data_IF_254153279192
#
_entry.id   IF_254153279192
#
_cell.length_a   1.000
_cell.length_b   1.000
_cell.length_c   1.000
_cell.angle_alpha   90.00
_cell.angle_beta   90.00
_cell.angle_gamma   90.00
#
_symmetry.space_group_name_H-M   'P 1'
#
loop_
_entity.id
_entity.type
_entity.pdbx_description
1 polymer ?
#
# COMPACT_ATOMS: atom_id res chain seq x y z
N UNK A 1 2.75 0.03 7.67
CA UNK A 1 1.93 1.58 7.77
C UNK A 1 0.75 1.01 9.41
N UNK A 2 0.97 1.90 10.09
CA UNK A 2 0.00 1.87 11.65
C UNK A 2 -1.32 2.72 11.15
N UNK A 3 -2.42 2.49 11.84
CA UNK A 3 -3.60 3.39 11.72
C UNK A 3 -3.98 3.10 12.98
N UNK A 4 -4.57 4.01 13.72
CA UNK A 4 -4.74 4.48 15.17
C UNK A 4 -5.58 5.51 15.01
N UNK A 5 -6.96 5.45 15.44
CA UNK A 5 -8.17 6.29 15.42
C UNK A 5 -8.12 6.49 13.58
N UNK A 6 -8.33 7.57 13.62
CA UNK A 6 -8.13 7.91 11.96
C UNK A 6 -6.92 8.06 11.39
N UNK A 7 -6.28 7.94 12.29
CA UNK A 7 -4.90 8.29 12.01
C UNK A 7 -4.49 7.48 11.29
N UNK A 8 -3.73 7.51 10.19
CA UNK A 8 -2.30 6.56 8.74
C UNK A 8 -1.30 7.08 9.24
N UNK A 9 0.18 6.19 9.89
CA UNK A 9 1.44 6.35 9.93
C UNK A 9 2.27 5.54 9.11
N UNK A 10 3.09 5.92 8.65
CA UNK A 10 4.55 5.61 8.09
C UNK A 10 5.20 4.87 8.92
N UNK A 11 5.24 3.74 8.74
CA UNK A 11 6.68 2.68 9.95
C UNK A 11 7.55 2.06 8.87
N UNK A 12 8.33 1.97 9.73
CA UNK A 12 9.42 1.09 9.19
C UNK A 12 9.70 0.05 10.18
N UNK A 13 10.77 -1.00 10.14
CA UNK A 13 10.73 -2.35 10.76
C UNK A 13 10.80 -1.93 12.62
N UNK A 14 11.05 -0.90 13.07
CA UNK A 14 11.62 -0.83 14.27
C UNK A 14 10.79 0.45 14.73
N UNK A 15 10.52 1.67 14.06
CA UNK A 15 9.78 2.66 14.65
C UNK A 15 8.94 3.48 13.23
N UNK A 16 7.71 4.21 14.05
CA UNK A 16 7.32 5.30 12.69
C UNK A 16 8.23 6.47 11.94
N UNK A 17 7.76 6.60 11.02
CA UNK A 17 8.95 7.29 10.39
C UNK A 17 7.86 8.76 10.06
N UNK A 18 9.18 9.82 10.30
CA UNK A 18 8.40 11.15 10.47
C UNK A 18 7.84 11.36 9.07
N UNK A 19 6.67 12.50 9.20
CA UNK A 19 6.81 12.83 7.91
C UNK A 19 7.52 13.15 6.89
N UNK A 20 8.57 14.36 7.14
CA UNK A 20 9.74 14.50 7.25
C UNK A 20 10.64 13.51 6.18
N UNK A 21 10.78 12.31 6.91
CA UNK A 21 11.66 11.39 6.73
C UNK A 21 11.11 10.50 5.30
N UNK A 22 9.82 10.77 4.56
CA UNK A 22 9.03 10.05 3.85
C UNK A 22 10.28 10.23 2.42
N UNK A 23 10.51 11.20 2.49
CA UNK A 23 11.05 11.38 0.69
C UNK A 23 12.41 10.23 1.50
N UNK A 24 13.21 10.55 2.17
CA UNK A 24 14.68 9.68 2.77
C UNK A 24 14.03 8.33 2.52
N UNK A 25 13.02 7.59 2.70
CA UNK A 25 12.72 6.69 2.88
C UNK A 25 12.54 5.85 0.96
N UNK A 26 13.14 6.05 0.00
CA UNK A 26 13.59 5.63 -1.32
C UNK A 26 12.15 5.87 -1.72
N UNK A 27 11.65 8.02 -1.23
CA UNK A 27 11.00 8.09 -1.79
C UNK A 27 9.59 8.02 -2.23
N UNK A 28 9.42 7.23 -0.89
CA UNK A 28 7.77 6.69 -0.25
C UNK A 28 6.93 7.99 -0.81
N UNK A 29 7.28 8.99 -0.48
CA UNK A 29 6.24 9.93 -0.48
C UNK A 29 5.55 9.83 -2.14
N UNK A 30 6.23 9.84 -2.84
CA UNK A 30 5.46 9.47 -4.28
C UNK A 30 4.10 8.67 -4.39
N UNK A 31 4.08 7.85 -3.29
CA UNK A 31 3.11 6.62 -3.41
C UNK A 31 2.10 6.78 -2.61
N UNK A 32 2.53 8.17 -1.02
CA UNK A 32 1.82 8.22 0.21
C UNK A 32 0.64 8.41 0.12
N UNK A 33 0.15 9.20 -0.45
CA UNK A 33 -1.23 9.98 -0.76
C UNK A 33 -2.13 8.73 -0.61
N UNK A 34 -1.56 7.50 -2.11
CA UNK A 34 -2.77 6.55 -2.46
C UNK A 34 -2.56 5.42 -1.44
N UNK A 35 -1.51 5.44 -0.41
CA UNK A 35 -1.11 4.37 0.55
C UNK A 35 -1.95 4.74 1.47
N UNK A 36 -1.98 6.18 2.11
CA UNK A 36 -3.13 6.77 3.04
C UNK A 36 -4.48 6.18 2.69
N UNK A 37 -4.85 6.38 2.35
CA UNK A 37 -6.15 6.42 1.42
C UNK A 37 -6.73 5.05 1.38
N UNK A 38 -5.46 4.31 0.86
CA UNK A 38 -5.76 2.81 0.87
C UNK A 38 -5.29 2.13 2.19
N UNK A 39 -4.83 2.73 3.33
CA UNK A 39 -4.82 2.18 4.43
C UNK A 39 -5.53 2.21 5.32
N UNK A 40 -6.43 3.94 5.30
CA UNK A 40 -7.44 3.65 5.75
C UNK A 40 -8.46 3.03 4.92
N UNK A 41 -8.71 2.89 4.19
CA UNK A 41 -10.06 1.66 3.37
C UNK A 41 -9.81 0.52 4.13
N UNK A 42 -8.67 -0.47 4.07
CA UNK A 42 -8.17 -1.43 4.67
C UNK A 42 -8.46 -1.51 6.17
N UNK A 43 -8.44 -0.56 7.06
CA UNK A 43 -8.65 -0.69 8.44
C UNK A 43 -10.18 -0.61 8.40
N UNK A 44 -10.90 0.23 8.03
CA UNK A 44 -12.55 0.65 8.16
C UNK A 44 -12.97 -0.89 7.50
N UNK A 45 -12.50 -1.66 6.69
CA UNK A 45 -12.89 -3.21 5.92
C UNK A 45 -12.72 -4.00 7.46
N UNK A 46 -11.50 -3.50 8.87
CA UNK A 46 -11.32 -4.49 9.39
C UNK A 46 -12.32 -4.38 10.52
N UNK A 47 -12.36 -2.89 11.02
CA UNK A 47 -13.32 -2.12 11.90
C UNK A 47 -14.06 -2.97 11.73
N UNK A 48 -15.15 -3.41 10.58
CA UNK A 48 -16.35 -3.96 10.26
C UNK A 48 -16.43 -5.26 10.62
N UNK A 49 -15.33 -5.82 11.39
CA UNK A 49 -15.25 -7.30 11.94
C UNK A 49 -14.80 -7.08 13.75
N UNK A 50 -13.70 -6.72 13.37
CA UNK A 50 -13.11 -6.58 14.72
C UNK A 50 -13.05 -5.30 15.83
N UNK A 51 -14.52 -4.19 15.51
CA UNK A 51 -14.38 -3.16 16.27
C UNK A 51 -13.83 -2.24 15.68
N UNK A 52 -15.04 -1.32 16.05
CA UNK A 52 -14.41 0.49 15.48
C UNK A 52 -13.44 0.90 16.26
N UNK A 53 -12.95 0.52 17.69
CA UNK A 53 -11.85 1.15 18.48
C UNK A 53 -10.73 0.21 17.78
N UNK A 54 -10.46 -1.01 16.92
CA UNK A 54 -9.39 -1.46 16.85
C UNK A 54 -8.25 -1.08 16.19
N UNK A 55 -6.95 -0.77 16.23
CA UNK A 55 -5.69 -0.46 16.04
C UNK A 55 -5.20 -1.91 15.17
N UNK A 56 -4.71 -0.93 13.96
CA UNK A 56 -4.74 -2.03 12.59
C UNK A 56 -2.86 -1.30 12.15
N UNK A 57 -2.26 -2.65 12.19
CA UNK A 57 -0.48 -2.65 11.61
C UNK A 57 -1.10 -3.45 10.33
N UNK A 58 -0.46 -2.68 9.53
CA UNK A 58 -0.05 -3.49 7.55
C UNK A 58 1.03 -3.26 7.61
N UNK A 59 1.41 -4.83 7.58
CA UNK A 59 2.84 -5.23 7.12
C UNK A 59 2.98 -5.37 5.98
N UNK A 60 3.79 -5.30 5.04
CA UNK A 60 4.64 -5.11 3.48
C UNK A 60 5.84 -4.57 2.78
N UNK A 61 5.75 -5.36 1.74
CA UNK A 61 7.28 -4.87 1.32
C UNK A 61 7.14 -3.67 0.50
N UNK A 62 7.96 -2.68 0.87
CA UNK A 62 7.90 -1.73 -0.17
C UNK A 62 8.94 -2.13 -1.09
N UNK A 63 8.33 -2.67 -2.34
CA UNK A 63 9.19 -2.96 -3.82
C UNK A 63 9.97 -1.74 -4.50
N UNK A 64 10.53 -2.13 -5.31
CA UNK A 64 10.82 -2.30 -6.72
C UNK A 64 11.89 -0.79 -6.72
N UNK A 65 11.07 -0.03 -8.12
CA UNK A 65 11.98 1.30 -8.81
C UNK A 65 12.25 1.21 -9.96
N UNK A 66 12.84 0.19 -10.67
CA UNK A 66 13.56 -0.40 -11.72
C UNK A 66 13.32 -1.90 -12.19
N UNK A 67 12.99 -1.94 -13.68
CA UNK A 67 12.42 -3.36 -14.27
C UNK A 67 13.25 -3.15 -15.81
N UNK A 68 14.17 -3.61 -15.96
CA UNK A 68 15.33 -3.91 -17.16
C UNK A 68 14.89 -4.57 -18.20
N UNK A 69 13.48 -4.38 -18.93
CA UNK A 69 13.04 -4.76 -20.01
C UNK A 69 12.77 -3.67 -20.93
N UNK A 70 13.29 -4.24 -22.06
CA UNK A 70 13.41 -3.40 -23.70
C UNK A 70 11.78 -3.09 -23.70
N UNK A 71 11.34 -3.51 -23.69
CA UNK A 71 9.95 -2.88 -23.86
C UNK A 71 8.92 -2.39 -22.53
N UNK A 72 9.83 -2.03 -21.50
CA UNK A 72 8.79 -1.26 -21.08
C UNK A 72 10.32 0.26 -20.14
N UNK A 73 9.12 0.92 -20.45
CA UNK A 73 9.71 1.97 -20.04
C UNK A 73 10.25 2.29 -18.35
N UNK A 74 11.47 3.45 -18.67
CA UNK A 74 11.81 3.18 -17.39
C UNK A 74 11.35 4.83 -16.42
N UNK A 75 11.06 4.72 -15.00
CA UNK A 75 10.14 5.56 -14.31
C UNK A 75 11.13 7.02 -14.12
N UNK A 76 10.96 7.81 -14.31
CA UNK A 76 11.69 8.83 -14.13
C UNK A 76 11.80 9.60 -12.51
N UNK A 77 13.37 9.42 -12.19
CA UNK A 77 13.32 9.63 -10.80
C UNK A 77 13.33 8.03 -9.64
N UNK A 78 12.80 7.20 -10.35
CA UNK A 78 12.51 6.07 -9.39
C UNK A 78 14.16 5.40 -9.80
N UNK A 79 14.03 4.80 -8.18
CA UNK A 79 16.08 3.83 -8.09
C UNK A 79 15.26 2.74 -7.58
N UNK A 80 16.00 1.57 -8.06
CA UNK A 80 15.31 0.38 -7.22
C UNK A 80 15.76 0.17 -5.52
N UNK A 81 14.67 -0.41 -4.81
CA UNK A 81 14.77 -0.67 -3.51
C UNK A 81 15.60 -2.06 -3.11
N UNK A 82 16.13 -2.61 -4.10
CA UNK A 82 16.72 -3.44 -4.32
C UNK A 82 16.74 -4.34 -5.42
N UNK A 83 18.34 -4.90 -5.79
CA UNK A 83 18.64 -5.49 -6.99
C UNK A 83 18.85 -6.49 -6.79
N UNK A 84 19.15 -7.25 -8.30
CA UNK A 84 18.74 -8.25 -8.31
C UNK A 84 17.48 -9.44 -8.51
N UNK A 85 16.46 -8.33 -8.20
CA UNK A 85 15.00 -9.33 -8.61
C UNK A 85 14.51 -7.72 -8.29
N UNK A 86 13.74 -8.20 -9.66
CA UNK A 86 12.54 -6.81 -10.47
C UNK A 86 11.45 -7.34 -10.26
N UNK A 87 10.47 -5.95 -10.02
CA UNK A 87 9.13 -6.64 -9.90
C UNK A 87 8.66 -5.46 -10.88
N UNK A 88 8.77 -3.95 -11.06
CA UNK A 88 7.40 -3.26 -11.85
C UNK A 88 9.03 -1.94 -11.85
N UNK A 89 8.77 -1.02 -13.34
CA UNK A 89 9.49 0.09 -13.10
C UNK A 89 9.11 1.33 -12.17
N UNK A 90 8.21 1.36 -11.35
CA UNK A 90 7.67 2.41 -10.58
C UNK A 90 8.24 1.37 -9.27
N UNK A 91 7.77 2.35 -7.51
CA UNK A 91 7.23 1.91 -6.64
C UNK A 91 6.55 1.19 -6.29
N UNK A 92 5.99 0.54 -5.80
CA UNK A 92 5.10 -0.44 -5.66
C UNK A 92 5.38 -0.56 -3.67
N UNK A 93 3.94 -0.85 -2.99
CA UNK A 93 4.30 -1.63 -1.72
C UNK A 93 2.95 -2.75 -1.13
N UNK A 94 3.85 -3.86 -0.69
CA UNK A 94 2.55 -5.05 -1.20
C UNK A 94 2.70 -5.57 0.23
N UNK A 95 0.98 -5.26 0.64
CA UNK A 95 0.92 -6.09 2.02
C UNK A 95 1.08 -7.28 1.78
N UNK A 96 1.72 -7.95 2.93
CA UNK A 96 1.60 -9.13 3.21
C UNK A 96 1.37 -9.74 4.73
N UNK A 97 1.22 -9.24 5.68
CA UNK A 97 0.56 -9.25 6.90
C UNK A 97 -0.25 -8.30 7.27
N UNK A 98 -1.23 -8.19 8.12
CA UNK A 98 -1.50 -7.41 9.50
C UNK A 98 -1.84 -8.29 11.03
N UNK A 99 -1.98 -6.98 11.33
CA UNK A 99 -2.60 -7.16 13.03
C UNK A 99 -3.55 -6.73 13.73
N UNK A 100 -4.37 -6.82 14.62
CA UNK A 100 -5.50 -5.55 15.09
C UNK A 100 -5.32 -5.81 16.20
N UNK A 101 -5.37 -5.10 16.97
CA UNK A 101 -5.19 -4.83 18.08
C UNK A 101 -6.37 -4.23 19.16
N UNK A 102 -7.37 -5.15 19.83
CA UNK A 102 -8.36 -4.59 21.21
C UNK A 102 -8.78 -4.88 22.15
N UNK A 103 -9.28 -4.25 23.05
CA UNK A 103 -9.54 -4.78 24.26
C UNK A 103 -9.20 -6.07 24.88
N UNK A 104 -9.07 -7.39 23.70
CA UNK A 104 -8.62 -8.81 24.04
C UNK A 104 -7.88 -9.00 23.58
N UNK A 105 -6.69 -8.26 23.44
CA UNK A 105 -5.19 -7.98 22.71
C UNK A 105 -5.22 -7.83 21.40
N UNK A 106 -3.95 -8.38 20.92
CA UNK A 106 -3.33 -8.39 19.59
C UNK A 106 -3.24 -9.39 19.06
N UNK A 107 -3.77 -9.91 17.56
CA UNK A 107 -4.36 -10.62 16.89
C UNK A 107 -3.67 -10.42 15.37
N UNK A 108 -2.95 -11.30 14.83
CA UNK A 108 -2.72 -11.63 13.39
C UNK A 108 -3.86 -11.39 12.48
N UNK A 109 -4.36 -11.38 11.65
CA UNK A 109 -5.88 -11.89 11.03
C UNK A 109 -5.14 -12.85 9.74
N UNK A 110 -6.29 -13.47 9.21
CA UNK A 110 -6.03 -14.59 8.71
C UNK A 110 -5.45 -14.32 7.08
N UNK A 111 -4.79 -14.86 6.42
CA UNK A 111 -4.76 -14.35 5.07
C UNK A 111 -5.85 -14.08 3.75
N UNK A 112 -7.02 -14.57 4.28
CA UNK A 112 -8.65 -14.44 3.63
C UNK A 112 -8.90 -13.09 4.00
N UNK A 113 -8.59 -12.32 5.56
CA UNK A 113 -9.06 -11.22 5.97
C UNK A 113 -7.91 -10.23 4.95
N UNK A 114 -6.75 -10.62 5.30
CA UNK A 114 -5.88 -9.84 4.62
C UNK A 114 -6.00 -9.54 3.31
N UNK A 115 -6.05 -10.34 2.37
CA UNK A 115 -6.36 -10.35 0.62
C UNK A 115 -7.66 -9.69 0.49
N UNK A 116 -8.83 -10.11 1.51
CA UNK A 116 -9.92 -9.00 1.32
C UNK A 116 -9.93 -7.89 1.71
N UNK A 117 -9.41 -7.43 2.43
CA UNK A 117 -9.05 -5.60 2.68
C UNK A 117 -8.12 -5.46 2.08
N UNK A 118 -7.04 -6.25 1.71
CA UNK A 118 -6.54 -5.63 0.15
C UNK A 118 -7.75 -5.18 -0.67
N UNK A 119 -8.16 -6.06 -1.27
CA UNK A 119 -8.91 -5.98 -2.48
C UNK A 119 -9.82 -4.54 -2.37
N UNK A 120 -10.50 -4.59 -1.36
CA UNK A 120 -11.44 -3.60 -0.85
C UNK A 120 -10.69 -2.54 -0.87
N UNK A 121 -9.62 -2.55 -0.59
CA UNK A 121 -8.52 -0.95 -0.71
C UNK A 121 -7.69 -0.88 -1.84
N UNK A 122 -7.99 -1.77 -3.28
CA UNK A 122 -7.12 -1.64 -4.30
C UNK A 122 -5.94 -2.00 -3.87
N UNK A 123 -5.17 -2.68 -3.31
CA UNK A 123 -3.84 -3.04 -2.88
C UNK A 123 -3.60 -4.61 -3.37
N UNK A 124 -2.77 -4.61 -4.22
CA UNK A 124 -2.21 -5.81 -4.16
C UNK A 124 -0.98 -6.58 -3.52
N UNK A 125 -1.78 -7.57 -3.02
CA UNK A 125 -0.44 -8.73 -2.02
C UNK A 125 -0.17 -9.66 -2.63
N UNK A 126 1.07 -10.02 -2.45
CA UNK A 126 2.20 -10.92 -3.41
C UNK A 126 1.32 -12.28 -3.84
N UNK A 127 2.01 -12.74 -4.84
CA UNK A 127 1.34 -14.01 -5.11
C UNK A 127 0.92 -15.10 -4.10
N UNK A 128 -0.03 -15.68 -3.94
CA UNK A 128 -0.19 -17.33 -3.29
C UNK A 128 0.79 -18.03 -3.90
N UNK A 129 1.55 -18.87 -3.42
CA UNK A 129 2.20 -19.98 -4.04
C UNK A 129 1.38 -20.91 -3.88
N UNK A 130 0.62 -21.58 -2.72
CA UNK A 130 -0.48 -22.38 -2.35
C UNK A 130 -1.63 -21.99 -0.89
N UNK A 131 -2.25 -23.41 -0.65
CA UNK A 131 -2.51 -23.39 0.64
C UNK A 131 -3.05 -24.74 0.93
N UNK A 132 -2.60 -25.11 2.06
CA UNK A 132 -2.94 -26.41 2.28
C UNK A 132 -2.05 -26.90 3.43
N UNK A 133 -1.65 -28.24 3.76
CA UNK A 133 -1.22 -28.96 4.73
C UNK A 133 0.51 -28.38 4.62
N UNK A 134 1.19 -28.57 5.92
CA UNK A 134 2.62 -28.00 6.01
C UNK A 134 3.33 -28.46 5.71
N UNK A 135 3.17 -30.10 5.56
CA UNK A 135 4.55 -30.92 5.06
C UNK A 135 4.61 -30.86 3.70
N UNK A 136 3.33 -30.56 2.97
CA UNK A 136 3.02 -30.85 1.79
C UNK A 136 3.78 -29.37 0.88
N UNK A 137 3.47 -27.98 1.36
CA UNK A 137 3.90 -26.54 1.42
C UNK A 137 5.49 -26.28 2.09
N UNK A 138 6.22 -26.79 2.86
CA UNK A 138 7.60 -26.76 2.95
C UNK A 138 8.26 -27.74 2.27
N UNK A 139 7.69 -28.43 1.00
CA UNK A 139 8.52 -28.84 -0.23
C UNK A 139 8.63 -28.51 -0.96
N UNK A 140 7.88 -27.02 -1.06
CA UNK A 140 7.57 -26.60 -2.51
C UNK A 140 9.19 -25.87 -2.58
N UNK A 141 9.65 -25.81 -4.41
CA UNK A 141 11.07 -25.61 -4.41
C UNK A 141 11.36 -23.93 -4.47
N UNK A 142 12.33 -23.99 -3.73
CA UNK A 142 12.73 -22.32 -3.08
C UNK A 142 12.93 -21.62 -4.33
N UNK A 143 13.42 -22.08 -5.65
CA UNK A 143 14.19 -21.48 -6.78
C UNK A 143 12.79 -21.45 -7.73
N UNK A 144 12.64 -20.11 -8.16
CA UNK A 144 11.19 -20.09 -8.85
C UNK A 144 11.31 -18.54 -9.77
N UNK A 145 11.10 -18.43 -10.81
CA UNK A 145 10.84 -17.43 -11.22
C UNK A 145 9.80 -16.36 -10.49
N UNK A 146 9.89 -15.36 -9.96
CA UNK A 146 9.08 -14.33 -9.25
C UNK A 146 7.72 -13.77 -10.13
N UNK A 147 6.81 -14.17 -9.50
CA UNK A 147 5.41 -13.94 -10.32
C UNK A 147 5.08 -12.43 -10.03
N UNK A 148 5.58 -11.92 -9.78
CA UNK A 148 5.31 -10.43 -8.99
C UNK A 148 5.00 -9.45 -10.28
N UNK A 149 5.63 -9.47 -11.56
CA UNK A 149 5.42 -8.59 -12.39
C UNK A 149 4.49 -9.12 -13.21
N UNK A 150 3.86 -10.40 -13.09
CA UNK A 150 2.53 -10.59 -13.77
C UNK A 150 1.54 -9.77 -13.12
N UNK A 151 1.47 -9.58 -11.89
CA UNK A 151 0.39 -8.67 -11.31
C UNK A 151 0.45 -7.29 -11.59
N UNK A 152 1.16 -6.56 -12.32
CA UNK A 152 1.13 -5.52 -13.00
C UNK A 152 1.17 -5.76 -14.83
N UNK A 153 0.85 -6.86 -15.24
CA UNK A 153 0.83 -6.55 -16.51
C UNK A 153 2.48 -6.67 -16.95
N UNK A 154 3.11 -7.20 -16.60
CA UNK A 154 4.72 -6.88 -17.14
C UNK A 154 5.08 -8.33 -17.84
N UNK A 155 5.63 -7.92 -18.99
CA UNK A 155 6.47 -8.93 -19.50
C UNK A 155 7.48 -9.74 -18.69
N UNK A 156 7.55 -11.10 -18.96
CA UNK A 156 8.40 -12.21 -17.95
C UNK A 156 10.62 -11.37 -17.96
N UNK A 157 11.04 -11.20 -17.25
CA UNK A 157 12.15 -11.36 -17.44
C UNK A 157 13.12 -12.69 -17.12
N UNK A 158 13.91 -12.82 -17.89
CA UNK A 158 14.27 -13.83 -17.95
C UNK A 158 15.71 -13.65 -16.44
N UNK A 159 15.66 -15.32 -15.81
CA UNK A 159 16.44 -15.15 -14.98
C UNK A 159 16.04 -14.31 -13.55
N UNK A 160 14.88 -13.75 -13.54
CA UNK A 160 14.55 -13.06 -12.60
C UNK A 160 13.64 -13.88 -11.65
N UNK A 161 14.64 -14.68 -10.74
CA UNK A 161 14.14 -15.50 -9.79
C UNK A 161 13.58 -14.47 -8.03
N UNK A 162 12.82 -15.65 -7.81
CA UNK A 162 12.30 -15.16 -6.65
C UNK A 162 13.24 -15.14 -5.47
N UNK A 163 13.60 -14.10 -4.88
CA UNK A 163 14.40 -14.76 -3.12
C UNK A 163 13.59 -16.14 -2.78
N UNK A 164 12.71 -16.20 -2.46
CA UNK A 164 12.15 -17.30 -1.63
C UNK A 164 10.62 -17.03 -1.45
N UNK A 165 9.97 -17.61 -0.55
CA UNK A 165 8.96 -17.82 0.17
C UNK A 165 8.91 -17.66 1.24
N UNK A 166 7.32 -17.39 1.84
CA UNK A 166 6.80 -17.71 3.59
C UNK A 166 5.96 -18.30 3.99
N UNK A 167 6.11 -19.08 4.52
CA UNK A 167 5.52 -20.11 5.03
C UNK A 167 4.45 -20.10 6.64
N UNK A 168 3.33 -19.66 6.44
CA UNK A 168 2.80 -19.23 7.76
C UNK A 168 1.31 -19.96 7.98
N UNK A 169 0.74 -19.67 9.06
CA UNK A 169 -1.06 -20.34 9.58
C UNK A 169 -1.97 -18.98 8.66
N UNK A 170 -2.83 -19.96 7.59
CA UNK A 170 -3.36 -19.02 6.93
C UNK A 170 -4.60 -18.59 8.09
N UNK A 171 -5.07 -19.28 8.88
CA UNK A 171 -6.04 -18.19 10.39
C UNK A 171 -5.46 -17.14 10.72
N UNK A 172 -6.18 -16.94 11.83
CA UNK A 172 -6.50 -16.22 13.06
C UNK A 172 -5.48 -16.73 14.02
N UNK A 173 -4.40 -15.62 14.45
CA UNK A 173 -3.12 -16.15 14.96
C UNK A 173 -2.70 -14.97 16.42
N UNK A 174 -3.09 -15.33 18.01
CA UNK A 174 -3.18 -14.79 18.81
C UNK A 174 -1.69 -14.04 19.10
N UNK A 175 -1.16 -12.89 19.60
CA UNK A 175 0.25 -12.41 19.57
C UNK A 175 0.30 -13.39 21.02
N UNK A 176 -0.32 -13.34 21.91
CA UNK A 176 -0.12 -13.80 23.38
C UNK A 176 0.27 -15.30 23.19
N UNK A 177 0.30 -16.17 22.29
CA UNK A 177 0.66 -17.05 22.11
C UNK A 177 2.10 -17.32 22.74
N UNK A 178 2.00 -18.67 23.66
CA UNK A 178 3.14 -18.70 24.20
C UNK A 178 4.34 -19.54 23.12
N UNK A 179 4.23 -20.22 22.54
CA UNK A 179 4.56 -20.96 21.01
C UNK A 179 4.98 -20.31 20.31
N UNK A 180 4.84 -18.62 19.94
CA UNK A 180 4.48 -17.21 18.91
C UNK A 180 4.07 -18.44 17.75
N UNK A 181 3.59 -17.37 16.69
CA UNK A 181 3.25 -17.50 15.59
C UNK A 181 4.09 -18.49 14.76
N UNK A 182 3.84 -19.69 13.97
CA UNK A 182 5.08 -20.21 13.11
C UNK A 182 4.68 -19.83 12.13
N UNK A 183 6.08 -18.89 11.94
CA UNK A 183 6.45 -18.34 10.40
C UNK A 183 7.92 -18.34 9.76
N UNK A 184 7.96 -19.26 8.62
CA UNK A 184 9.05 -19.75 8.14
C UNK A 184 9.54 -18.87 7.10
N UNK A 185 10.78 -18.66 6.96
CA UNK A 185 11.62 -18.44 5.60
C UNK A 185 12.17 -19.01 4.82
N UNK A 186 11.83 -19.60 3.84
CA UNK A 186 12.80 -20.64 2.72
C UNK A 186 12.70 -19.87 2.04
N UNK A 187 14.56 -19.41 2.11
CA UNK A 187 15.80 -18.61 1.15
C UNK A 187 16.26 -19.33 0.02
N UNK A 188 16.81 -18.91 -0.94
CA UNK A 188 17.41 -19.63 -1.63
C UNK A 188 18.96 -19.08 -1.65
N UNK A 189 19.85 -20.34 -1.29
CA UNK A 189 21.33 -19.83 -0.52
C UNK A 189 21.74 -18.47 -1.64
N UNK A 190 21.70 -18.95 -2.97
CA UNK A 190 22.55 -18.37 -4.08
C UNK A 190 22.07 -16.58 -3.54
N UNK A 191 20.88 -16.55 -3.13
CA UNK A 191 20.53 -14.78 -3.05
C UNK A 191 21.36 -14.22 -1.60
N UNK A 192 21.93 -14.94 -1.07
CA UNK A 192 22.93 -14.49 0.08
C UNK A 192 24.51 -14.11 -0.39
N UNK A 193 24.68 -14.86 -1.59
CA UNK A 193 25.91 -14.48 -1.97
C UNK A 193 26.54 -14.25 -3.24
N UNK A 194 25.43 -13.63 -4.01
CA UNK A 194 25.51 -13.11 -5.19
C UNK A 194 25.31 -11.50 -5.68
N UNK A 195 26.40 -11.08 -6.02
CA UNK A 195 27.21 -9.17 -6.02
C UNK A 195 25.48 -8.80 -6.50
N UNK A 196 24.88 -9.23 -7.46
CA UNK A 196 23.73 -8.48 -7.60
C UNK A 196 22.53 -7.60 -6.73
N UNK A 197 22.74 -8.70 -5.71
CA UNK A 197 22.08 -7.83 -4.61
C UNK A 197 22.61 -6.75 -3.93
N UNK A 198 23.69 -6.69 -4.25
CA UNK A 198 24.49 -4.92 -3.22
C UNK A 198 24.52 -3.98 -4.21
N UNK A 199 23.82 -4.09 -4.77
CA UNK A 199 23.85 -3.11 -6.04
C UNK A 199 23.13 -1.59 -5.94
N UNK A 200 22.42 -1.74 -4.56
CA UNK A 200 21.81 -0.74 -4.03
C UNK A 200 21.89 0.48 -3.31
N UNK A 201 22.16 1.44 -3.55
CA UNK A 201 22.99 2.60 -3.48
C UNK A 201 21.68 3.39 -2.29
N UNK A 202 22.25 4.18 -1.16
CA UNK A 202 21.44 5.06 -0.35
C UNK A 202 20.35 6.06 -1.29
N UNK A 203 19.24 5.87 -0.99
CA UNK A 203 18.19 6.71 -1.55
C UNK A 203 18.69 8.09 -1.48
N UNK A 204 18.80 8.99 -2.62
CA UNK A 204 18.97 10.58 -2.38
C UNK A 204 17.62 11.04 -2.56
N UNK A 205 17.17 12.02 -2.03
CA UNK A 205 15.61 12.35 -2.46
C UNK A 205 16.15 14.07 -3.04
N UNK A 206 15.30 14.18 -3.89
CA UNK A 206 15.36 15.27 -4.63
C UNK A 206 15.42 16.62 -3.48
N UNK A 207 15.96 17.70 -3.97
CA UNK A 207 15.98 19.22 -3.07
C UNK A 207 14.39 19.30 -2.68
N UNK A 208 13.17 18.94 -4.01
CA UNK A 208 11.92 19.34 -4.40
C UNK A 208 11.18 18.69 -3.88
N UNK A 209 11.91 17.17 -2.55
CA UNK A 209 11.05 15.66 -2.73
C UNK A 209 11.10 14.98 -3.69
N UNK A 210 10.53 13.63 -3.67
CA UNK A 210 10.38 12.74 -4.05
C UNK A 210 9.11 12.75 -5.25
N UNK A 211 8.12 13.71 -4.31
CA UNK A 211 6.77 13.67 -5.35
C UNK A 211 6.71 15.26 -6.37
N UNK A 212 8.27 15.65 -5.93
CA UNK A 212 8.44 17.45 -6.22
C UNK A 212 7.60 18.40 -5.56
N UNK A 213 7.22 17.73 -4.47
CA UNK A 213 7.33 18.72 -3.22
C UNK A 213 7.44 18.43 -1.68
N UNK A 214 7.85 19.25 -0.75
CA UNK A 214 7.79 18.59 0.07
C UNK A 214 7.33 17.65 0.84
N UNK A 215 7.85 16.35 1.47
CA UNK A 215 7.19 14.74 2.14
C UNK A 215 5.95 15.24 3.27
N UNK A 216 6.51 16.65 3.94
CA UNK A 216 5.77 17.06 4.85
C UNK A 216 4.19 17.53 4.73
N UNK A 217 4.49 18.46 3.75
CA UNK A 217 3.38 18.97 2.92
C UNK A 217 2.45 18.07 2.68
N UNK A 218 2.83 16.86 1.67
CA UNK A 218 2.01 15.92 1.08
C UNK A 218 1.68 15.30 1.84
N UNK A 219 2.00 14.73 3.19
CA UNK A 219 1.77 14.07 4.24
C UNK A 219 0.55 14.66 5.02
N UNK A 220 0.22 15.91 5.54
CA UNK A 220 -0.67 16.93 5.99
C UNK A 220 -2.17 16.64 4.67
N UNK A 221 -1.18 17.12 2.98
CA UNK A 221 -2.71 17.16 2.83
C UNK A 221 -3.38 15.90 2.82
N UNK A 222 -2.07 14.68 2.76
CA UNK A 222 -2.73 12.96 2.68
C UNK A 222 -3.70 12.80 3.89
N UNK A 223 -3.11 13.47 4.63
CA UNK A 223 -4.21 13.41 5.96
C UNK A 223 -5.68 13.82 6.03
N UNK A 224 -5.71 14.45 5.36
CA UNK A 224 -7.56 15.03 4.31
C UNK A 224 -8.38 14.07 3.58
N UNK A 225 -8.06 13.51 3.22
CA UNK A 225 -8.21 12.39 1.85
C UNK A 225 -9.47 11.99 3.02
N UNK A 226 -10.28 12.14 3.17
CA UNK A 226 -11.56 11.49 4.10
C UNK A 226 -12.57 10.90 2.96
N UNK A 227 -13.48 9.88 3.75
CA UNK A 227 -14.39 9.61 3.42
C UNK A 227 -15.47 10.74 3.21
N UNK A 228 -15.32 10.98 4.20
CA UNK A 228 -16.15 12.02 4.68
C UNK A 228 -16.22 13.63 3.79
N UNK A 229 -15.05 13.67 3.14
CA UNK A 229 -14.57 14.61 2.34
C UNK A 229 -15.39 14.21 0.84
N UNK A 230 -14.88 13.07 0.57
CA UNK A 230 -15.74 12.49 -0.66
C UNK A 230 -17.07 12.19 -0.51
N UNK A 231 -17.98 12.28 0.29
CA UNK A 231 -19.04 12.11 0.52
C UNK A 231 -19.98 13.95 0.42
N UNK A 232 -18.95 14.31 0.96
CA UNK A 232 -19.22 16.07 0.96
C UNK A 232 -19.27 16.87 -0.60
N UNK A 233 -17.73 16.55 -1.13
CA UNK A 233 -17.55 16.59 -2.67
C UNK A 233 -18.83 15.96 -3.36
N UNK A 234 -19.31 14.46 -3.54
CA UNK A 234 -20.69 14.12 -4.23
C UNK A 234 -21.67 14.88 -3.55
N UNK A 235 -21.85 15.01 -3.07
CA UNK A 235 -23.15 15.94 -2.62
C UNK A 235 -23.01 17.34 -3.20
N UNK A 236 -22.44 18.27 -3.18
CA UNK A 236 -21.69 19.31 -3.89
C UNK A 236 -22.04 19.03 -5.81
N UNK A 237 -21.77 17.97 -6.17
CA UNK A 237 -21.56 18.12 -7.71
C UNK A 237 -22.62 17.16 -8.27
N UNK A 238 -23.38 16.26 -7.12
CA UNK A 238 -24.35 15.25 -7.45
C UNK A 238 -23.62 13.58 -7.61
N UNK A 239 -24.22 12.84 -7.02
CA UNK A 239 -24.65 11.58 -6.94
C UNK A 239 -24.39 10.46 -8.27
N UNK A 240 -24.33 11.31 -9.43
CA UNK A 240 -24.12 10.89 -10.81
C UNK A 240 -22.83 11.43 -11.66
N UNK A 241 -22.12 12.12 -10.87
CA UNK A 241 -21.01 13.09 -11.40
C UNK A 241 -19.85 12.29 -11.82
N UNK A 242 -19.11 12.22 -12.63
CA UNK A 242 -18.05 10.93 -13.09
C UNK A 242 -16.66 11.10 -11.66
N UNK A 243 -16.55 9.85 -11.61
CA UNK A 243 -15.36 9.81 -10.88
C UNK A 243 -14.21 10.72 -10.64
N UNK A 244 -13.48 11.27 -11.95
CA UNK A 244 -12.62 11.95 -12.34
C UNK A 244 -12.84 13.72 -11.74
N UNK A 245 -13.99 14.00 -12.26
CA UNK A 245 -14.60 14.97 -11.53
C UNK A 245 -14.87 15.40 -10.41
N UNK A 246 -15.28 14.31 -9.56
CA UNK A 246 -15.61 14.50 -8.07
C UNK A 246 -13.22 13.95 -6.99
N UNK A 247 -12.91 13.33 -8.02
CA UNK A 247 -11.29 13.64 -7.72
C UNK A 247 -10.68 14.84 -8.08
N UNK A 248 -10.67 15.38 -8.91
CA UNK A 248 -10.31 16.70 -9.21
C UNK A 248 -10.76 18.06 -8.15
N UNK A 249 -12.31 17.61 -7.91
CA UNK A 249 -12.29 18.29 -6.71
C UNK A 249 -12.18 18.49 -5.44
N UNK A 250 -12.44 16.75 -5.01
CA UNK A 250 -11.41 16.65 -3.76
C UNK A 250 -10.11 17.40 -3.65
N UNK A 251 -9.31 16.86 -4.99
CA UNK A 251 -7.92 17.57 -4.76
C UNK A 251 -7.93 18.91 -4.97
N UNK A 252 -8.86 19.97 -5.42
CA UNK A 252 -8.90 21.30 -4.75
C UNK A 252 -9.23 21.64 -3.56
N UNK A 253 -10.15 20.97 -3.08
CA UNK A 253 -11.01 21.10 -2.07
C UNK A 253 -9.42 20.69 -0.71
N UNK A 254 -9.09 20.10 -0.80
CA UNK A 254 -7.71 19.90 0.30
C UNK A 254 -6.49 20.61 -0.36
N UNK A 255 -6.03 21.34 -1.23
CA UNK A 255 -5.23 21.92 -1.73
C UNK A 255 -6.09 23.26 -1.10
N UNK A 256 -6.80 24.01 -1.70
CA UNK A 256 -7.16 24.92 -0.69
C UNK A 256 -7.14 25.20 0.50
N UNK A 257 -7.80 24.17 1.34
CA UNK A 257 -8.17 23.99 2.68
C UNK A 257 -6.39 24.02 3.57
N UNK A 258 -5.88 23.70 2.68
CA UNK A 258 -4.43 23.41 3.16
C UNK A 258 -3.72 24.80 2.94
N UNK A 259 -3.42 25.57 2.01
CA UNK A 259 -2.82 26.88 1.41
C UNK A 259 -3.56 27.91 2.50
N UNK A 260 -5.18 27.92 2.71
CA UNK A 260 -5.51 28.57 3.75
C UNK A 260 -4.84 28.13 5.22
N UNK A 261 -4.84 27.32 5.58
CA UNK A 261 -4.39 26.52 6.61
C UNK A 261 -2.76 26.76 6.95
N UNK A 262 -1.65 27.59 6.01
CA UNK A 262 -0.71 27.82 6.07
C UNK A 262 -0.12 29.56 5.79
N UNK A 263 -1.57 30.09 5.59
CA UNK A 263 -1.82 31.38 5.32
C UNK A 263 -1.53 31.69 3.52
N UNK A 264 -1.49 31.07 2.66
CA UNK A 264 -1.50 30.81 1.55
C UNK A 264 -0.24 29.80 0.89
N UNK A 265 -0.44 29.37 -0.05
CA UNK A 265 0.57 28.25 -0.76
C UNK A 265 1.16 28.63 -2.38
N UNK A 266 2.52 29.00 -2.60
CA UNK A 266 2.93 29.31 -4.26
C UNK A 266 2.66 28.25 -4.84
N UNK A 267 1.69 28.84 -6.17
CA UNK A 267 2.00 27.95 -7.26
C UNK A 267 2.51 27.11 -7.65
N UNK A 268 4.09 27.08 -7.12
CA UNK A 268 4.96 26.58 -7.61
C UNK A 268 4.52 25.13 -6.83
N UNK A 269 4.56 25.31 -5.71
CA UNK A 269 4.28 23.86 -4.34
C UNK A 269 2.62 23.40 -4.84
N UNK A 270 1.80 24.56 -5.21
CA UNK A 270 0.35 23.97 -5.37
C UNK A 270 -0.02 23.08 -6.13
N UNK A 271 0.82 23.33 -7.79
CA UNK A 271 0.74 22.56 -8.33
C UNK A 271 0.81 20.98 -8.39
N UNK A 272 2.11 21.06 -8.07
CA UNK A 272 2.82 20.03 -8.02
C UNK A 272 1.96 18.95 -6.96
N UNK A 273 1.82 20.18 -6.15
CA UNK A 273 0.65 19.03 -4.81
C UNK A 273 -0.33 18.54 -5.17
N UNK A 274 -1.16 19.05 -6.08
CA UNK A 274 -2.40 18.76 -6.45
C UNK A 274 -1.87 17.46 -7.76
N UNK A 275 -1.24 17.36 -7.94
CA UNK A 275 -1.14 16.48 -9.37
C UNK A 275 -0.26 15.24 -8.42
N UNK A 276 0.29 15.36 -7.40
CA UNK A 276 0.54 14.10 -6.24
C UNK A 276 -0.34 13.60 -5.48
N UNK A 277 -1.78 14.53 -5.38
CA UNK A 277 -3.16 14.14 -4.43
C UNK A 277 -3.79 12.98 -5.47
N UNK A 278 -3.99 13.83 -6.73
CA UNK A 278 -4.98 13.38 -7.41
C UNK A 278 -5.32 11.92 -7.49
N UNK A 279 -4.02 11.07 -7.23
CA UNK A 279 -4.14 9.54 -7.66
C UNK A 279 -5.24 9.05 -6.30
N UNK A 280 -4.99 9.70 -5.22
CA UNK A 280 -5.52 9.25 -4.22
C UNK A 280 -6.52 9.80 -4.04
N UNK A 281 -6.62 11.07 -4.42
CA UNK A 281 -8.42 11.58 -5.07
C UNK A 281 -9.44 10.61 -5.28
N UNK A 282 -8.89 10.22 -6.43
CA UNK A 282 -9.25 9.41 -7.72
C UNK A 282 -9.72 8.13 -6.71
N UNK A 283 -8.75 7.09 -5.72
CA UNK A 283 -9.15 6.14 -5.04
C UNK A 283 -10.16 6.38 -4.39
N UNK A 284 -10.51 7.84 -3.49
CA UNK A 284 -10.79 7.48 -2.35
C UNK A 284 -12.51 8.05 -3.40
N UNK A 285 -12.38 8.64 -4.50
CA UNK A 285 -13.77 9.01 -4.89
C UNK A 285 -14.12 7.47 -5.63
N UNK A 286 -13.70 6.58 -6.24
CA UNK A 286 -14.12 5.17 -6.61
C UNK A 286 -14.52 4.14 -5.02
N UNK A 287 -13.99 4.52 -4.06
CA UNK A 287 -14.74 3.93 -2.94
C UNK A 287 -15.85 4.32 -2.42
N UNK A 288 -16.34 5.18 -2.23
CA UNK A 288 -17.22 6.42 -2.39
C UNK A 288 -18.42 6.02 -3.20
N UNK A 289 -17.98 5.70 -4.80
CA UNK A 289 -19.05 5.05 -5.37
C UNK A 289 -19.00 3.61 -4.85
N UNK A 290 -18.48 3.05 -5.21
CA UNK A 290 -18.38 1.59 -4.49
C UNK A 290 -19.62 1.38 -3.32
N UNK A 291 -19.51 2.09 -2.16
CA UNK A 291 -19.98 2.26 -1.64
C UNK A 291 -21.32 2.49 -1.40
N UNK A 292 -21.72 3.89 -1.91
CA UNK A 292 -22.90 4.09 -2.91
C UNK A 292 -23.95 3.15 -3.77
N UNK A 293 -23.42 2.24 -3.99
CA UNK A 293 -23.97 1.31 -5.14
C UNK A 293 -23.08 -0.29 -4.97
N UNK A 294 -23.89 -0.69 -3.92
CA UNK A 294 -23.35 -2.00 -3.68
C UNK A 294 -23.92 -2.84 -4.00
N UNK A 295 -23.46 -3.72 -5.28
CA UNK A 295 -23.48 -4.81 -6.32
C UNK A 295 -24.88 -5.31 -5.70
N UNK A 296 -26.07 -5.08 -6.36
CA UNK A 296 -27.14 -6.22 -5.89
C UNK A 296 -27.27 -7.84 -6.21
N UNK A 297 -25.76 -8.62 -5.73
CA UNK A 297 -25.81 -9.76 -6.38
C UNK A 297 -25.79 -10.57 -4.92
N UNK A 298 -25.93 -10.03 -3.88
CA UNK A 298 -26.42 -10.83 -2.84
C UNK A 298 -27.39 -11.02 -2.34
N UNK A 299 -28.61 -11.24 -3.14
CA UNK A 299 -29.93 -11.31 -2.83
C UNK A 299 -30.34 -13.27 -3.77
N UNK A 300 -29.72 -13.67 -3.60
CA UNK A 300 -29.73 -15.25 -3.73
C UNK A 300 -29.63 -16.68 -2.51
N UNK A 301 -30.63 -17.08 -1.44
CA UNK A 301 -31.90 -17.43 -2.43
C UNK A 301 -31.88 -18.32 -1.33
N UNK A 302 -32.89 -17.87 0.11
CA UNK A 302 -33.64 -18.43 0.98
C UNK A 302 -35.31 -18.98 0.83
N UNK A 303 -34.56 -20.44 -0.37
CA UNK A 303 -36.25 -20.70 -0.20
C UNK A 303 -36.31 -22.07 -0.54
#
# INVERSE_FOLDING_TARGET
>A
MVCTGPGVHPAKRRELLGDDALDGFFGVSRIWPVLSVAAARFTSALRSVWGDAAAVTIYGELADGCYPHPDVPAVAGAEPVQTGVWYSPGLHWLPFDASVETAGGRYWISDRALRGAAAAAGLVCPPALGHGALNKLQELPCAFSTGVPALFGLPELADNLAEGYVLKPAGEWPEADPQGRPVVKVKQKSFAEDERFDGARPYLPPPQGAAGVPALLLAQASALLTPARAAAVVSKLGPRTAVDAVAEEITRDVSEELAEALGGLEDTLLRPLERALLPAARSLAVFDAKDRHPSRTGREGTR
#
